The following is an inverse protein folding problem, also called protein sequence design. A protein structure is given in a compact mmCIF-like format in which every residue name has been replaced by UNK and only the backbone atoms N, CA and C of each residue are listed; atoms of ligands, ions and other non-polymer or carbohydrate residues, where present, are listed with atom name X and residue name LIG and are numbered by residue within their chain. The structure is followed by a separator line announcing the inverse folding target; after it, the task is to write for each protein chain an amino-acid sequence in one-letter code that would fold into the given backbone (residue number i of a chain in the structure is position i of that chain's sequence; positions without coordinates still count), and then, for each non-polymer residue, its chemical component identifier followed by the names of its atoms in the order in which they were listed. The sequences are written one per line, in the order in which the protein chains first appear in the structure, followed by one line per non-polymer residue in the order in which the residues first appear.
data_IF_673205815192
#
_entry.id   IF_673205815192
#
_cell.length_a   1.000
_cell.length_b   1.000
_cell.length_c   1.000
_cell.angle_alpha   90.00
_cell.angle_beta   90.00
_cell.angle_gamma   90.00
#
_symmetry.space_group_name_H-M   'P 1'
#
loop_
_entity.id
_entity.type
_entity.pdbx_description
1 polymer ?
#
# COMPACT_ATOMS: atom_id res chain seq x y z
N UNK A 1 30.02 20.59 6.77
CA UNK A 1 31.21 20.05 6.42
C UNK A 1 31.09 20.20 5.03
N UNK A 2 32.10 20.24 4.41
CA UNK A 2 32.41 19.66 3.17
C UNK A 2 32.04 18.88 2.19
N UNK A 3 31.12 18.53 1.62
CA UNK A 3 30.63 17.84 0.55
C UNK A 3 32.12 17.42 -0.36
N UNK A 4 32.83 16.34 -0.41
CA UNK A 4 33.56 15.77 -1.67
C UNK A 4 32.46 15.82 -3.34
N UNK A 5 32.66 16.28 -4.08
CA UNK A 5 32.65 16.04 -5.55
C UNK A 5 33.49 16.01 -6.36
N UNK A 6 32.60 14.60 -7.37
CA UNK A 6 33.18 14.44 -8.63
C UNK A 6 32.96 15.10 -9.83
N UNK A 7 33.41 15.28 -10.72
CA UNK A 7 33.12 16.34 -12.13
C UNK A 7 32.67 14.81 -12.88
N UNK A 8 31.43 15.40 -13.04
CA UNK A 8 31.31 14.51 -14.87
C UNK A 8 30.35 15.33 -15.76
N UNK A 9 30.38 15.13 -16.75
CA UNK A 9 30.11 16.48 -17.64
C UNK A 9 30.04 17.90 -17.36
N UNK A 10 28.99 18.57 -17.20
CA UNK A 10 29.48 20.31 -16.40
C UNK A 10 28.28 20.07 -14.93
N UNK A 11 28.36 18.96 -14.70
CA UNK A 11 28.05 18.76 -13.21
C UNK A 11 28.88 17.88 -12.07
N UNK A 12 28.63 18.88 -10.99
CA UNK A 12 29.36 18.57 -9.72
C UNK A 12 28.44 17.60 -9.02
N UNK A 13 28.93 16.46 -8.66
CA UNK A 13 28.51 15.80 -8.02
C UNK A 13 28.82 14.98 -7.00
N UNK A 14 28.09 14.96 -5.20
CA UNK A 14 28.62 14.66 -4.26
C UNK A 14 29.28 13.11 -4.52
N UNK A 15 30.76 13.02 -4.35
CA UNK A 15 31.41 11.43 -4.84
C UNK A 15 30.69 10.35 -4.47
N UNK A 16 29.88 10.01 -3.01
CA UNK A 16 29.32 9.38 -2.51
C UNK A 16 27.71 8.98 -3.16
N UNK A 17 27.26 10.34 -4.11
CA UNK A 17 26.21 9.52 -4.50
C UNK A 17 26.64 9.07 -6.21
N UNK A 18 27.62 9.77 -6.56
CA UNK A 18 28.31 9.20 -8.21
C UNK A 18 28.41 7.74 -7.87
N UNK A 19 29.24 7.47 -6.81
CA UNK A 19 30.02 5.79 -6.76
C UNK A 19 28.27 4.74 -6.21
N UNK A 20 27.53 5.72 -5.69
CA UNK A 20 26.65 4.41 -5.37
C UNK A 20 25.83 4.49 -6.58
N UNK A 21 25.80 5.68 -7.58
CA UNK A 21 25.07 5.38 -8.97
C UNK A 21 26.01 4.28 -9.85
N UNK A 22 27.21 4.52 -10.15
CA UNK A 22 28.08 3.34 -10.49
C UNK A 22 28.32 2.45 -10.51
N UNK A 23 28.21 1.71 -9.17
CA UNK A 23 28.92 1.22 -8.61
C UNK A 23 27.22 -0.27 -8.50
N UNK A 24 26.11 0.42 -7.76
CA UNK A 24 25.25 -0.35 -7.33
C UNK A 24 24.43 0.15 -8.40
N UNK A 25 23.69 0.83 -9.20
CA UNK A 25 22.37 1.16 -9.88
C UNK A 25 22.79 0.77 -11.05
N UNK A 26 24.02 1.42 -12.22
CA UNK A 26 24.38 1.29 -13.30
C UNK A 26 24.41 -0.52 -13.42
N UNK A 27 25.40 -1.15 -13.35
CA UNK A 27 25.42 -2.25 -13.36
C UNK A 27 24.13 -3.41 -13.66
N UNK A 28 23.39 -3.11 -13.08
CA UNK A 28 21.83 -3.96 -12.64
C UNK A 28 21.15 -3.25 -14.19
N UNK A 29 21.15 -2.06 -14.18
CA UNK A 29 20.05 -1.10 -14.91
C UNK A 29 20.40 -1.54 -16.54
N UNK A 30 21.77 -2.30 -16.93
CA UNK A 30 22.35 -2.29 -18.31
C UNK A 30 22.35 -1.05 -19.14
N UNK A 31 22.84 -0.06 -18.19
CA UNK A 31 22.98 1.40 -18.99
C UNK A 31 24.32 1.82 -18.64
N UNK A 32 25.15 2.08 -19.85
CA UNK A 32 26.44 3.07 -19.38
C UNK A 32 26.94 4.13 -18.36
N UNK A 33 27.84 4.27 -17.93
CA UNK A 33 27.67 5.41 -17.19
C UNK A 33 28.06 6.85 -18.10
N UNK A 34 28.68 6.55 -19.16
CA UNK A 34 28.71 7.79 -20.33
C UNK A 34 27.18 7.88 -20.77
N UNK A 35 27.05 7.10 -20.76
CA UNK A 35 25.03 7.44 -21.40
C UNK A 35 24.17 7.92 -20.22
N UNK A 36 24.01 7.56 -18.63
CA UNK A 36 23.55 8.15 -17.92
C UNK A 36 23.85 9.41 -18.14
N UNK A 37 25.30 9.80 -17.14
CA UNK A 37 25.55 10.96 -16.85
C UNK A 37 25.47 12.24 -18.36
N UNK A 38 25.67 11.37 -19.23
CA UNK A 38 25.63 12.75 -20.29
C UNK A 38 23.89 13.16 -20.11
N UNK A 39 22.79 12.11 -20.57
CA UNK A 39 21.64 12.32 -20.86
C UNK A 39 21.15 13.38 -19.17
N UNK A 40 21.58 12.71 -17.82
CA UNK A 40 21.07 13.02 -17.05
C UNK A 40 21.72 14.64 -17.17
N UNK A 41 22.81 15.10 -16.72
CA UNK A 41 23.43 16.55 -17.33
C UNK A 41 22.48 16.95 -18.45
N UNK A 42 22.04 17.15 -19.52
CA UNK A 42 21.54 17.54 -20.64
C UNK A 42 19.70 17.59 -20.26
N UNK A 43 19.21 17.36 -19.61
CA UNK A 43 18.14 17.00 -18.50
C UNK A 43 18.40 17.83 -17.57
N UNK A 44 19.34 18.09 -16.51
CA UNK A 44 19.75 19.05 -15.40
C UNK A 44 19.02 20.76 -16.38
N UNK A 45 20.32 20.59 -17.22
CA UNK A 45 20.01 22.32 -17.64
C UNK A 45 19.17 22.48 -18.72
N UNK A 46 18.38 21.72 -19.29
CA UNK A 46 17.13 21.94 -19.91
C UNK A 46 15.89 22.15 -18.90
N UNK A 47 15.81 21.44 -17.80
CA UNK A 47 14.89 21.75 -17.29
C UNK A 47 14.90 22.60 -15.89
N UNK A 48 15.99 22.28 -15.33
CA UNK A 48 16.42 23.21 -13.91
C UNK A 48 15.57 25.27 -14.14
N UNK A 49 16.32 25.79 -15.28
CA UNK A 49 15.65 27.03 -15.73
C UNK A 49 14.12 27.35 -15.66
N UNK A 50 13.31 26.21 -16.30
CA UNK A 50 11.89 25.83 -16.31
C UNK A 50 11.29 25.90 -15.23
N UNK A 51 11.93 24.74 -14.42
CA UNK A 51 11.34 24.45 -12.52
C UNK A 51 11.77 25.84 -12.09
N UNK A 52 12.46 26.60 -12.27
CA UNK A 52 12.95 28.01 -11.55
C UNK A 52 11.49 29.08 -11.67
N UNK A 53 11.74 28.80 -13.11
CA UNK A 53 10.48 29.90 -13.60
C UNK A 53 9.16 29.48 -13.12
N UNK A 54 8.85 28.01 -13.06
CA UNK A 54 7.60 27.86 -12.24
C UNK A 54 7.47 28.14 -11.04
N UNK A 55 8.24 27.98 -10.25
CA UNK A 55 8.51 28.41 -8.91
C UNK A 55 8.20 30.05 -8.46
N UNK A 56 9.10 30.53 -9.53
CA UNK A 56 8.86 32.47 -9.68
C UNK A 56 7.49 32.97 -10.26
N UNK A 57 6.72 31.95 -10.63
CA UNK A 57 4.94 31.93 -10.98
C UNK A 57 4.46 31.32 -9.43
N UNK A 58 4.83 30.71 -8.76
CA UNK A 58 3.73 30.55 -7.43
C UNK A 58 4.20 31.54 -6.80
N UNK A 59 5.23 32.40 -6.76
CA UNK A 59 5.51 33.44 -5.65
C UNK A 59 4.77 34.99 -6.63
N UNK A 60 4.33 34.89 -7.64
CA UNK A 60 3.85 36.01 -8.72
C UNK A 60 2.14 35.90 -7.96
N UNK A 61 2.04 34.98 -8.39
CA UNK A 61 0.67 34.21 -7.93
C UNK A 61 0.00 34.75 -6.71
N UNK A 62 0.74 34.40 -5.81
CA UNK A 62 0.70 34.48 -4.04
C UNK A 62 0.78 35.90 -4.59
N UNK A 63 1.66 36.68 -4.40
CA UNK A 63 1.61 38.19 -4.24
C UNK A 63 0.78 38.56 -4.75
N UNK A 64 0.38 38.65 -5.87
CA UNK A 64 -0.72 39.31 -6.32
C UNK A 64 -1.82 38.80 -5.42
N UNK A 65 -2.21 37.43 -5.01
CA UNK A 65 -3.25 37.51 -3.89
C UNK A 65 -3.26 37.86 -2.80
N UNK A 66 -2.31 38.03 -2.30
CA UNK A 66 -2.18 38.94 -1.14
C UNK A 66 -2.23 40.26 -1.28
N UNK A 67 -1.58 40.98 -2.88
CA UNK A 67 -1.94 42.37 -2.58
C UNK A 67 -3.92 42.31 -2.79
N UNK A 68 -4.38 41.62 -3.14
CA UNK A 68 -5.51 41.59 -3.71
C UNK A 68 -6.49 41.53 -2.33
N UNK A 69 -6.34 40.82 -1.18
CA UNK A 69 -6.63 40.70 0.38
C UNK A 69 -6.41 42.14 1.08
N UNK A 70 -5.03 42.04 0.64
CA UNK A 70 -4.40 43.98 1.67
C UNK A 70 -5.34 45.14 1.14
N UNK A 71 -6.08 45.08 -0.03
CA UNK A 71 -6.65 46.21 -0.58
C UNK A 71 -8.49 45.58 -0.49
N UNK A 72 -9.16 44.39 0.18
CA UNK A 72 -9.95 44.16 0.25
C UNK A 72 -9.92 43.73 1.87
N UNK A 73 -10.04 44.57 3.05
CA UNK A 73 -9.91 43.50 4.34
C UNK A 73 -11.04 43.05 4.42
N UNK A 74 -10.89 41.84 5.07
CA UNK A 74 -12.28 41.28 5.92
C UNK A 74 -12.57 39.87 4.69
N UNK A 75 -13.79 39.17 5.32
CA UNK A 75 -14.70 38.86 4.03
C UNK A 75 -14.96 38.79 2.77
N UNK A 76 -14.49 38.06 1.90
CA UNK A 76 -15.02 38.56 0.19
C UNK A 76 -16.19 38.33 0.31
N UNK A 77 -17.00 39.80 0.06
CA UNK A 77 -18.30 40.04 0.19
C UNK A 77 -19.32 40.28 -1.25
N UNK A 78 -17.93 40.44 -2.60
CA UNK A 78 -18.24 40.61 -4.16
C UNK A 78 -17.41 39.09 -4.44
N UNK A 79 -17.75 37.90 -4.58
CA UNK A 79 -17.29 36.38 -4.67
C UNK A 79 -16.91 36.45 -6.49
N UNK A 80 -17.95 37.12 -7.92
CA UNK A 80 -17.93 37.41 -8.78
C UNK A 80 -16.74 38.38 -9.13
N UNK A 81 -16.29 38.91 -8.15
CA UNK A 81 -14.99 40.03 -8.44
C UNK A 81 -13.85 38.97 -8.68
N UNK A 82 -13.93 38.88 -6.82
CA UNK A 82 -12.35 37.74 -6.39
C UNK A 82 -12.18 36.52 -7.75
N UNK A 83 -13.56 36.36 -8.24
CA UNK A 83 -13.21 35.24 -9.36
C UNK A 83 -12.75 35.39 -10.45
N UNK A 84 -13.15 36.71 -11.06
CA UNK A 84 -12.67 37.67 -12.32
C UNK A 84 -11.42 37.43 -12.18
N UNK A 85 -10.73 38.47 -10.65
CA UNK A 85 -9.39 38.47 -10.51
C UNK A 85 -8.83 37.38 -10.30
N UNK A 86 -9.33 36.20 -9.77
CA UNK A 86 -8.14 35.34 -10.12
C UNK A 86 -7.78 34.74 -11.51
N UNK A 87 -9.29 34.57 -12.58
CA UNK A 87 -9.19 34.61 -13.90
C UNK A 87 -7.76 35.66 -14.27
N UNK A 88 -8.34 36.45 -13.63
CA UNK A 88 -7.08 37.51 -14.96
C UNK A 88 -5.67 37.16 -14.47
N UNK A 89 -5.24 36.66 -13.21
CA UNK A 89 -4.16 36.55 -12.20
C UNK A 89 -3.74 35.53 -13.66
N UNK A 90 -4.24 34.78 -13.95
CA UNK A 90 -3.72 33.33 -14.39
C UNK A 90 -4.08 32.00 -13.79
N UNK A 91 -4.33 32.18 -12.28
CA UNK A 91 -4.74 30.90 -10.84
C UNK A 91 -5.79 30.31 -11.91
N UNK A 92 -6.77 30.57 -12.03
CA UNK A 92 -7.85 30.06 -12.34
C UNK A 92 -8.12 29.53 -14.59
N UNK A 93 -7.69 28.69 -14.63
CA UNK A 93 -8.08 28.41 -15.89
C UNK A 93 -9.38 27.95 -16.76
N UNK A 94 -9.06 28.09 -18.17
CA UNK A 94 -10.51 27.44 -18.28
C UNK A 94 -10.82 26.17 -18.51
N UNK A 95 -11.72 25.39 -17.75
CA UNK A 95 -12.14 24.03 -17.93
C UNK A 95 -11.90 23.16 -19.07
N UNK A 96 -10.73 22.16 -19.35
CA UNK A 96 -10.69 21.60 -20.50
C UNK A 96 -11.61 20.90 -20.90
N UNK A 97 -12.12 20.37 -21.80
CA UNK A 97 -13.40 19.92 -22.52
C UNK A 97 -13.09 18.81 -23.16
N UNK A 98 -13.62 17.73 -23.65
CA UNK A 98 -13.59 16.14 -23.68
C UNK A 98 -12.16 15.37 -23.46
N UNK A 99 -11.82 15.65 -22.32
CA UNK A 99 -10.29 15.12 -22.05
C UNK A 99 -10.72 13.43 -21.12
N UNK A 100 -9.67 12.60 -21.91
CA UNK A 100 -9.51 11.00 -21.33
C UNK A 100 -8.37 10.58 -21.11
N UNK A 101 -7.77 9.88 -20.56
CA UNK A 101 -6.96 9.39 -19.65
C UNK A 101 -6.82 8.19 -20.91
N UNK A 102 -5.25 8.32 -21.13
CA UNK A 102 -5.23 7.07 -22.34
C UNK A 102 -4.14 6.47 -22.07
N UNK A 103 -3.85 6.14 -20.67
CA UNK A 103 -2.87 5.60 -19.68
C UNK A 103 -3.00 3.61 -20.24
N UNK A 104 -1.86 3.48 -20.74
CA UNK A 104 -1.94 1.73 -20.57
C UNK A 104 -0.93 1.28 -20.05
N UNK A 105 -0.63 -0.14 -20.22
CA UNK A 105 0.29 -0.96 -19.47
C UNK A 105 0.17 -0.52 -17.69
N UNK A 106 -0.96 -0.51 -17.16
CA UNK A 106 -1.12 -0.26 -15.71
C UNK A 106 -1.60 -1.45 -15.07
N UNK A 107 -0.65 -2.27 -13.71
CA UNK A 107 -0.65 -3.60 -13.31
C UNK A 107 -2.18 -3.33 -12.56
N UNK A 108 -3.07 -4.42 -12.27
CA UNK A 108 -4.14 -4.54 -11.86
C UNK A 108 -4.83 -4.08 -10.71
N UNK A 109 -3.78 -4.10 -9.36
CA UNK A 109 -3.82 -3.72 -8.50
C UNK A 109 -4.32 -1.86 -8.60
N UNK A 110 -4.22 -1.34 -9.52
CA UNK A 110 -3.90 -0.08 -9.80
C UNK A 110 -5.35 0.15 -10.86
N UNK A 111 -5.45 -0.65 -11.79
CA UNK A 111 -6.35 0.09 -12.55
C UNK A 111 -7.68 -1.07 -12.90
N UNK A 112 -7.48 -2.10 -11.76
CA UNK A 112 -8.82 -3.05 -11.57
C UNK A 112 -9.50 -3.45 -9.78
N UNK A 113 -8.49 -3.22 -9.34
CA UNK A 113 -8.66 -3.63 -7.74
C UNK A 113 -8.95 -2.40 -7.10
N UNK A 114 -9.90 -2.49 -5.94
CA UNK A 114 -10.21 -1.26 -4.74
C UNK A 114 -9.72 -1.80 -3.47
N UNK A 115 -9.04 -1.26 -2.97
CA UNK A 115 -8.31 -1.65 -1.86
C UNK A 115 -7.42 -0.78 -1.04
N UNK A 116 -7.02 -0.69 0.06
CA UNK A 116 -5.98 0.14 1.09
C UNK A 116 -4.63 -0.04 0.02
N UNK A 117 -4.30 1.74 0.16
CA UNK A 117 -2.87 1.68 -0.18
C UNK A 117 -2.19 2.27 0.97
N UNK A 118 -0.94 1.60 1.11
CA UNK A 118 -0.12 2.00 2.01
C UNK A 118 0.60 3.45 1.91
N UNK A 119 1.42 3.99 2.72
CA UNK A 119 2.23 4.98 2.64
C UNK A 119 3.26 4.46 3.65
N UNK A 120 5.02 4.56 3.67
CA UNK A 120 5.82 4.35 4.76
C UNK A 120 7.31 5.19 3.98
N UNK A 121 7.93 5.54 4.69
CA UNK A 121 8.92 6.45 5.27
C UNK A 121 10.32 5.41 4.56
N UNK A 122 10.94 5.23 3.75
CA UNK A 122 12.27 4.52 2.65
C UNK A 122 13.14 4.66 3.61
N UNK A 123 13.72 5.52 4.02
CA UNK A 123 14.35 5.86 5.37
C UNK A 123 14.19 4.68 6.29
N UNK A 124 13.40 4.04 6.59
CA UNK A 124 13.27 3.03 7.93
C UNK A 124 13.04 1.46 7.25
N UNK A 125 14.06 1.00 6.60
CA UNK A 125 14.14 -0.10 5.94
C UNK A 125 13.47 -1.65 6.61
N UNK A 126 13.15 -1.33 7.83
CA UNK A 126 12.11 -2.26 8.68
C UNK A 126 11.07 -1.84 8.22
N UNK A 127 10.68 -0.78 8.08
CA UNK A 127 9.09 -0.30 7.79
C UNK A 127 8.58 -0.16 6.67
N UNK A 128 9.75 -0.46 5.16
CA UNK A 128 9.98 -0.22 3.64
C UNK A 128 9.36 -1.93 3.78
N UNK A 129 10.31 -3.28 4.07
CA UNK A 129 10.12 -4.29 4.12
C UNK A 129 8.22 -5.20 4.34
N UNK A 130 8.29 -4.75 5.65
CA UNK A 130 7.11 -4.80 6.67
C UNK A 130 5.68 -4.07 5.74
N UNK A 131 5.80 -2.84 4.45
CA UNK A 131 5.16 -2.64 3.82
C UNK A 131 4.67 -3.13 2.58
N UNK A 132 6.17 -3.87 2.24
CA UNK A 132 6.40 -4.43 1.08
C UNK A 132 5.59 -5.77 1.51
N UNK A 133 5.91 -6.60 2.35
CA UNK A 133 4.98 -8.13 3.10
C UNK A 133 3.63 -7.65 3.69
N UNK A 134 3.07 -6.23 3.35
CA UNK A 134 2.01 -6.23 4.23
C UNK A 134 0.86 -6.79 3.02
N UNK A 135 0.78 -6.98 1.78
CA UNK A 135 0.14 -7.29 0.39
C UNK A 135 -0.84 -8.39 1.69
N UNK A 136 -0.18 -9.05 1.93
CA UNK A 136 -1.04 -10.68 3.11
C UNK A 136 -1.27 -9.89 4.56
N UNK A 137 -1.96 -10.02 5.55
CA UNK A 137 -1.83 -9.63 6.45
C UNK A 137 -2.85 -10.25 7.52
N UNK A 138 -2.83 -11.04 8.77
CA UNK A 138 -3.70 -11.74 9.40
C UNK A 138 -4.54 -11.22 10.37
N UNK A 139 -5.79 -11.24 9.64
CA UNK A 139 -7.04 -10.92 10.36
C UNK A 139 -6.97 -11.18 12.09
N UNK A 140 -6.39 -12.31 12.33
CA UNK A 140 -6.56 -12.28 13.79
C UNK A 140 -5.59 -11.73 14.42
N UNK A 141 -4.44 -11.66 13.88
CA UNK A 141 -3.62 -10.27 14.79
C UNK A 141 -4.17 -9.12 15.07
N UNK A 142 -4.56 -8.69 13.79
CA UNK A 142 -4.93 -7.42 13.50
C UNK A 142 -6.05 -7.08 14.31
N UNK A 143 -7.11 -8.06 14.56
CA UNK A 143 -8.11 -7.75 15.84
C UNK A 143 -8.00 -7.91 16.93
N UNK A 144 -6.51 -9.10 17.00
CA UNK A 144 -6.54 -9.30 18.72
C UNK A 144 -5.95 -8.26 18.95
N UNK A 145 -4.76 -7.46 18.50
CA UNK A 145 -3.81 -6.45 18.72
C UNK A 145 -4.42 -5.18 18.87
N UNK A 146 -5.73 -4.99 18.17
CA UNK A 146 -6.18 -3.42 17.88
C UNK A 146 -7.55 -3.32 19.26
N UNK A 147 -7.45 -2.26 19.47
CA UNK A 147 -8.96 -1.96 19.84
C UNK A 147 -10.44 -1.85 19.33
N UNK A 148 -10.30 -2.62 18.08
CA UNK A 148 -11.54 -2.53 17.14
C UNK A 148 -12.04 -3.95 17.64
N UNK A 149 -11.64 -5.41 18.58
CA UNK A 149 -12.22 -6.15 19.88
C UNK A 149 -11.99 -5.26 21.31
N UNK A 150 -13.60 -4.84 21.82
CA UNK A 150 -13.63 -4.11 22.87
C UNK A 150 -12.67 -5.38 24.10
N UNK A 151 -11.86 -4.19 24.97
CA UNK A 151 -11.03 -5.33 25.80
C UNK A 151 -12.48 -5.84 27.07
N UNK A 152 -13.46 -5.21 27.11
CA UNK A 152 -14.53 -5.31 28.01
C UNK A 152 -14.88 -6.87 28.38
N UNK A 153 -15.57 -7.24 29.62
CA UNK A 153 -15.95 -8.47 29.58
C UNK A 153 -15.06 -9.71 30.12
N UNK A 154 -14.00 -9.17 30.44
CA UNK A 154 -12.37 -10.23 30.60
C UNK A 154 -11.92 -10.34 29.52
N UNK A 155 -12.30 -9.55 28.23
CA UNK A 155 -11.32 -9.76 27.02
C UNK A 155 -10.16 -8.89 26.39
N UNK A 156 -9.41 -8.81 27.72
CA UNK A 156 -8.23 -7.35 27.74
C UNK A 156 -6.91 -8.65 27.58
N UNK A 157 -6.29 -8.24 26.35
CA UNK A 157 -4.94 -8.76 25.73
C UNK A 157 -4.14 -9.55 26.46
N UNK A 158 -3.84 -8.88 27.49
CA UNK A 158 -2.70 -9.68 28.55
C UNK A 158 -1.39 -9.55 28.17
N UNK A 159 -0.38 -10.46 28.99
CA UNK A 159 1.02 -10.70 28.70
C UNK A 159 0.87 -12.46 27.16
N UNK A 160 0.19 -12.51 27.15
CA UNK A 160 -0.19 -13.98 26.57
C UNK A 160 -2.07 -14.32 26.11
N UNK A 161 -2.05 -14.98 25.09
CA UNK A 161 -3.30 -15.41 24.96
C UNK A 161 -4.19 -15.61 26.11
N UNK A 162 -5.28 -14.51 25.41
CA UNK A 162 -6.79 -14.47 26.90
C UNK A 162 -7.80 -15.34 25.64
N UNK A 163 -8.30 -16.32 25.96
CA UNK A 163 -9.04 -17.44 25.29
C UNK A 163 -10.82 -16.63 24.81
N UNK A 164 -10.65 -16.06 26.00
CA UNK A 164 -12.03 -14.89 25.75
C UNK A 164 -12.23 -13.82 25.17
N UNK A 165 -10.93 -13.16 24.82
CA UNK A 165 -10.57 -12.76 23.47
C UNK A 165 -10.70 -13.44 21.89
N UNK A 166 -9.44 -14.13 22.17
CA UNK A 166 -9.70 -15.07 20.92
C UNK A 166 -11.25 -15.47 20.67
N UNK A 167 -12.01 -15.91 21.70
CA UNK A 167 -13.30 -16.20 20.97
C UNK A 167 -13.97 -14.82 20.30
N UNK A 168 -14.00 -14.20 20.47
CA UNK A 168 -14.68 -12.29 19.87
C UNK A 168 -13.66 -12.66 18.45
N UNK A 169 -12.65 -12.41 18.71
CA UNK A 169 -11.94 -12.47 17.30
C UNK A 169 -12.08 -13.67 16.47
N UNK A 170 -12.38 -14.51 16.52
CA UNK A 170 -12.41 -16.05 15.60
C UNK A 170 -14.23 -15.60 15.36
N UNK A 171 -15.11 -15.31 16.54
CA UNK A 171 -16.56 -14.73 15.90
C UNK A 171 -16.50 -13.98 14.95
N UNK A 172 -15.57 -12.94 15.33
CA UNK A 172 -15.63 -11.43 13.91
C UNK A 172 -15.15 -12.14 12.60
N UNK A 173 -14.24 -12.97 12.48
CA UNK A 173 -13.75 -13.23 11.04
C UNK A 173 -14.63 -14.04 10.61
N UNK A 174 -15.71 -15.23 11.48
CA UNK A 174 -16.42 -15.92 10.93
C UNK A 174 -17.67 -15.24 10.63
N UNK A 175 -17.75 -13.96 10.53
CA UNK A 175 -18.60 -12.75 10.09
C UNK A 175 -18.72 -12.37 9.24
N UNK A 176 -17.14 -12.15 8.89
CA UNK A 176 -16.48 -11.12 7.87
C UNK A 176 -16.44 -12.57 6.59
N UNK A 177 -16.27 -14.04 7.17
CA UNK A 177 -16.31 -14.92 5.84
C UNK A 177 -17.58 -15.13 5.43
N UNK A 178 -18.97 -15.63 6.41
CA UNK A 178 -20.13 -15.04 6.42
C UNK A 178 -20.82 -13.92 5.03
N UNK A 179 -20.26 -12.82 5.48
CA UNK A 179 -20.58 -11.63 4.63
C UNK A 179 -19.48 -12.01 2.75
N UNK A 180 -18.49 -11.80 3.07
CA UNK A 180 -17.99 -12.23 2.09
C UNK A 180 -17.48 -13.54 0.78
N UNK A 181 -17.97 -14.52 1.23
CA UNK A 181 -18.08 -15.85 0.82
C UNK A 181 -19.67 -16.62 1.58
N UNK A 182 -20.43 -15.74 1.47
CA UNK A 182 -22.05 -16.78 2.48
C UNK A 182 -22.00 -18.02 1.73
N UNK A 183 -22.16 -19.25 2.75
CA UNK A 183 -22.56 -20.13 2.47
C UNK A 183 -24.05 -20.69 1.86
N UNK A 184 -24.59 -21.42 1.10
CA UNK A 184 -25.71 -21.45 0.56
C UNK A 184 -26.63 -21.89 1.94
N UNK A 185 -26.00 -22.69 2.49
CA UNK A 185 -26.93 -23.12 3.67
C UNK A 185 -25.99 -23.02 4.78
N UNK A 186 -26.50 -22.52 6.29
CA UNK A 186 -25.85 -22.15 7.38
C UNK A 186 -24.79 -20.48 7.47
N UNK A 187 -24.01 -21.29 7.91
CA UNK A 187 -22.73 -20.12 8.44
C UNK A 187 -21.14 -20.70 8.75
N UNK A 188 -20.73 -20.00 8.43
CA UNK A 188 -18.99 -20.53 8.59
C UNK A 188 -18.77 -20.58 10.11
N UNK A 189 -19.90 -19.77 11.13
CA UNK A 189 -19.35 -20.04 12.41
C UNK A 189 -19.94 -21.93 13.20
N UNK A 190 -20.73 -22.53 12.15
CA UNK A 190 -20.87 -23.96 12.80
C UNK A 190 -20.07 -24.64 11.65
N UNK A 191 -19.03 -24.05 10.88
CA UNK A 191 -17.97 -24.62 10.48
C UNK A 191 -17.13 -26.12 11.44
N UNK A 192 -17.19 -26.98 10.85
CA UNK A 192 -16.20 -28.58 11.57
C UNK A 192 -15.30 -28.73 10.61
N UNK A 193 -14.79 -28.87 9.32
CA UNK A 193 -14.15 -28.79 8.27
C UNK A 193 -14.26 -28.64 7.20
N UNK A 194 -12.98 -28.46 6.13
CA UNK A 194 -13.17 -28.31 4.96
C UNK A 194 -13.15 -28.68 3.92
N UNK A 195 -13.31 -29.15 3.01
CA UNK A 195 -12.72 -29.97 2.06
C UNK A 195 -12.98 -29.64 0.24
N UNK A 196 -12.08 -30.05 -0.52
CA UNK A 196 -12.34 -29.79 -1.82
C UNK A 196 -12.92 -31.10 -2.79
N UNK A 197 -14.07 -31.10 -3.56
CA UNK A 197 -14.73 -32.20 -3.74
C UNK A 197 -15.31 -31.93 -5.37
N UNK A 198 -14.65 -32.21 -6.04
CA UNK A 198 -14.93 -32.21 -7.87
C UNK A 198 -14.52 -30.95 -8.02
N UNK A 199 -13.30 -30.03 -7.94
CA UNK A 199 -13.10 -28.86 -7.88
C UNK A 199 -14.03 -27.91 -7.54
N UNK A 200 -14.27 -28.10 -6.31
CA UNK A 200 -15.34 -26.91 -5.56
C UNK A 200 -15.03 -27.73 -3.76
N UNK A 201 -14.91 -26.39 -3.11
CA UNK A 201 -15.02 -26.24 -1.70
C UNK A 201 -16.42 -26.45 -1.25
N UNK A 202 -16.43 -27.86 0.14
CA UNK A 202 -17.57 -28.17 0.80
C UNK A 202 -17.13 -27.87 1.69
N UNK A 203 -18.07 -27.38 2.53
CA UNK A 203 -17.99 -27.15 4.13
C UNK A 203 -18.73 -28.34 4.97
N UNK A 204 -17.93 -28.69 5.68
CA UNK A 204 -18.99 -29.44 6.42
C UNK A 204 -19.47 -28.52 7.91
N UNK A 205 -20.77 -28.71 7.97
CA UNK A 205 -21.04 -28.07 8.59
C UNK A 205 -21.56 -29.98 10.22
N UNK A 206 -22.24 -29.26 11.65
CA UNK A 206 -22.38 -30.42 12.15
C UNK A 206 -23.25 -31.48 12.08
N UNK A 207 -24.10 -31.66 11.35
CA UNK A 207 -25.14 -32.54 11.21
C UNK A 207 -24.77 -32.66 9.24
N UNK A 208 -24.71 -31.72 8.04
CA UNK A 208 -24.75 -31.74 7.23
C UNK A 208 -23.36 -31.14 6.38
N UNK A 209 -23.72 -31.07 5.39
CA UNK A 209 -22.41 -30.16 4.44
C UNK A 209 -23.20 -29.39 3.37
N UNK A 210 -22.43 -28.44 2.68
CA UNK A 210 -23.00 -27.37 2.02
C UNK A 210 -21.85 -26.84 1.14
N UNK A 211 -21.84 -25.73 0.03
CA UNK A 211 -21.41 -25.09 -0.53
C UNK A 211 -21.38 -23.60 -0.14
N UNK A 212 -20.45 -23.05 -1.28
CA UNK A 212 -20.49 -21.45 -1.06
C UNK A 212 -22.01 -20.98 -2.05
N UNK A 213 -22.68 -19.82 -1.45
CA UNK A 213 -23.75 -19.45 -1.91
C UNK A 213 -23.14 -19.12 -3.79
N UNK A 214 -22.11 -18.41 -4.06
CA UNK A 214 -21.38 -18.23 -5.58
C UNK A 214 -20.02 -18.90 -5.36
N UNK A 215 -20.21 -20.39 -5.93
CA UNK A 215 -19.14 -21.53 -6.10
C UNK A 215 -17.73 -20.44 -6.87
N UNK A 216 -17.91 -19.67 -7.71
CA UNK A 216 -16.50 -19.07 -8.14
C UNK A 216 -15.97 -18.24 -7.54
N UNK A 217 -16.65 -17.65 -6.24
CA UNK A 217 -15.93 -17.41 -5.18
C UNK A 217 -15.00 -18.20 -4.19
N UNK A 218 -14.87 -19.40 -4.71
CA UNK A 218 -13.62 -20.57 -4.29
C UNK A 218 -12.80 -20.04 -5.59
N UNK A 219 -11.16 -19.90 -5.44
CA UNK A 219 -10.06 -19.68 -6.20
C UNK A 219 -9.35 -20.84 -6.14
N UNK A 220 -9.05 -21.68 -5.07
CA UNK A 220 -7.94 -22.83 -5.08
C UNK A 220 -7.82 -22.93 -3.38
N UNK A 221 -6.53 -23.86 -3.39
CA UNK A 221 -6.24 -24.83 -1.91
C UNK A 221 -4.92 -24.92 -1.83
N UNK A 222 -4.07 -24.68 -0.68
CA UNK A 222 -2.93 -25.84 -0.61
C UNK A 222 -3.14 -27.44 0.41
N UNK A 223 -2.04 -28.21 0.16
CA UNK A 223 -2.56 -29.09 0.45
C UNK A 223 -3.47 -30.26 -0.08
N UNK A 224 -3.84 -31.32 0.94
CA UNK A 224 -4.37 -32.21 0.14
C UNK A 224 -6.17 -32.08 0.59
N UNK A 225 -6.95 -31.89 -1.13
CA UNK A 225 -8.53 -31.92 -1.18
C UNK A 225 -8.67 -32.18 0.10
N UNK A 226 -8.83 -33.09 0.96
CA UNK A 226 -9.81 -34.20 1.52
C UNK A 226 -9.39 -33.15 2.73
N UNK A 227 -8.44 -32.43 3.04
CA UNK A 227 -8.05 -32.27 4.13
C UNK A 227 -7.22 -30.83 4.05
N UNK A 228 -7.36 -29.65 3.49
CA UNK A 228 -6.27 -28.85 2.97
C UNK A 228 -6.03 -27.60 4.12
N UNK A 229 -4.40 -27.62 3.97
CA UNK A 229 -3.63 -26.55 4.61
C UNK A 229 -4.57 -25.18 4.74
N UNK A 230 -4.74 -24.58 3.76
CA UNK A 230 -5.74 -23.31 2.97
C UNK A 230 -6.58 -23.68 2.00
N UNK A 231 -7.26 -22.38 1.94
CA UNK A 231 -8.67 -22.04 1.32
C UNK A 231 -8.74 -20.75 1.00
N UNK A 232 -8.46 -20.65 -0.33
CA UNK A 232 -8.17 -19.69 -1.47
C UNK A 232 -9.58 -18.91 -1.42
N UNK A 233 -10.54 -18.26 -1.44
CA UNK A 233 -11.30 -16.99 -1.42
C UNK A 233 -11.43 -15.87 -2.22
N UNK A 234 -12.24 -15.40 -2.78
CA UNK A 234 -12.05 -14.39 -3.35
C UNK A 234 -13.58 -13.28 -3.21
N UNK A 235 -13.58 -11.87 -3.02
CA UNK A 235 -14.88 -11.33 -2.44
C UNK A 235 -14.03 -9.78 -3.33
N UNK A 236 -15.44 -9.33 -3.94
CA UNK A 236 -14.62 -7.98 -4.94
C UNK A 236 -13.45 -7.82 -5.81
N UNK A 237 -12.59 -9.00 -5.80
CA UNK A 237 -11.43 -8.67 -6.33
C UNK A 237 -10.49 -8.82 -5.42
N UNK A 238 -10.95 -9.33 -4.19
CA UNK A 238 -9.67 -9.09 -2.86
C UNK A 238 -9.92 -10.53 -2.30
N UNK A 239 -8.79 -11.24 -2.24
CA UNK A 239 -8.87 -12.41 -1.76
C UNK A 239 -8.66 -12.96 0.27
N UNK A 240 -9.11 -13.79 0.36
CA UNK A 240 -9.39 -14.20 1.77
C UNK A 240 -8.65 -15.40 1.59
N UNK A 241 -7.84 -16.15 2.76
CA UNK A 241 -7.00 -17.41 2.92
C UNK A 241 -7.31 -17.42 4.31
N UNK A 242 -8.46 -19.25 4.16
CA UNK A 242 -8.66 -19.67 5.54
C UNK A 242 -7.54 -20.68 5.93
N UNK A 243 -6.47 -20.06 6.89
CA UNK A 243 -5.18 -21.06 7.07
C UNK A 243 -6.46 -22.50 8.29
N UNK A 244 -5.84 -23.55 7.92
CA UNK A 244 -5.90 -24.84 8.65
C UNK A 244 -4.79 -25.53 9.24
N UNK A 245 -4.64 -25.39 10.47
CA UNK A 245 -4.06 -26.24 11.09
C UNK A 245 -4.27 -26.02 12.81
N UNK A 246 -4.63 -27.44 13.02
CA UNK A 246 -4.84 -28.23 14.01
C UNK A 246 -4.10 -28.19 15.24
N UNK A 247 -2.39 -28.14 14.92
CA UNK A 247 -1.19 -27.84 15.55
C UNK A 247 -1.11 -26.80 16.59
N UNK A 248 -1.73 -25.61 15.82
CA UNK A 248 -1.66 -24.45 16.61
C UNK A 248 -2.47 -24.51 17.56
N UNK A 249 -1.93 -23.13 18.64
CA UNK A 249 -3.27 -23.28 20.02
C UNK A 249 -4.21 -22.79 19.57
N UNK A 250 -4.04 -21.68 18.60
CA UNK A 250 -5.70 -21.68 17.82
C UNK A 250 -6.54 -22.42 17.00
N UNK A 251 -6.17 -23.31 16.05
CA UNK A 251 -6.61 -23.93 15.65
C UNK A 251 -7.43 -25.29 16.13
N UNK A 252 -6.51 -25.89 17.15
CA UNK A 252 -7.02 -27.11 17.97
C UNK A 252 -7.91 -26.97 19.14
N UNK A 253 -8.38 -25.10 18.97
CA UNK A 253 -9.69 -24.86 19.87
C UNK A 253 -11.09 -24.36 18.75
N UNK A 254 -10.63 -24.62 17.44
CA UNK A 254 -11.48 -24.40 16.95
C UNK A 254 -12.11 -25.75 15.87
N UNK A 255 -13.28 -25.81 15.70
CA UNK A 255 -14.06 -26.67 15.38
C UNK A 255 -13.97 -27.63 14.42
N UNK A 256 -13.27 -26.53 12.94
CA UNK A 256 -12.65 -27.04 11.45
C UNK A 256 -11.11 -26.60 11.62
N UNK A 257 -10.52 -26.19 12.55
CA UNK A 257 -9.28 -26.07 12.66
C UNK A 257 -8.97 -25.00 12.07
N UNK A 258 -9.56 -23.84 11.65
CA UNK A 258 -9.21 -22.59 11.72
C UNK A 258 -7.91 -21.66 12.79
N UNK A 259 -7.02 -21.60 11.97
CA UNK A 259 -6.00 -20.98 12.96
C UNK A 259 -5.87 -19.55 12.54
N UNK A 260 -6.12 -19.41 11.57
CA UNK A 260 -6.35 -17.55 11.09
C UNK A 260 -7.00 -17.64 10.08
N UNK A 261 -7.42 -16.18 9.54
CA UNK A 261 -7.93 -15.26 8.16
C UNK A 261 -6.52 -14.76 7.71
N UNK A 262 -6.15 -14.94 6.77
CA UNK A 262 -4.92 -13.98 5.94
C UNK A 262 -6.03 -13.22 5.17
N UNK A 263 -5.65 -12.28 4.79
CA UNK A 263 -6.31 -10.98 4.03
C UNK A 263 -5.27 -10.58 2.73
N UNK A 264 -6.03 -10.30 1.86
CA UNK A 264 -5.31 -9.58 0.94
C UNK A 264 -5.66 -8.19 1.19
N UNK A 265 -4.80 -7.19 1.20
CA UNK A 265 -4.35 -6.14 1.96
C UNK A 265 -4.25 -4.81 1.04
N UNK A 266 -2.77 -4.25 1.56
CA UNK A 266 -2.18 -3.47 1.04
C UNK A 266 -1.48 -3.72 -0.15
N UNK A 267 -2.84 -3.29 -1.55
CA UNK A 267 -2.35 -4.11 -2.90
C UNK A 267 -1.46 -3.00 -3.25
N UNK A 268 -0.69 -1.86 -2.86
CA UNK A 268 -0.09 -1.14 -3.23
C UNK A 268 0.40 0.00 -2.32
N UNK A 269 2.09 -0.14 -2.43
CA UNK A 269 2.78 0.84 -1.00
C UNK A 269 3.35 2.30 -2.10
N UNK A 270 3.36 2.89 -1.58
CA UNK A 270 4.37 4.16 -1.65
C UNK A 270 5.77 4.47 -0.77
N UNK A 271 6.71 4.10 -1.01
CA UNK A 271 7.44 4.39 -0.73
C UNK A 271 8.01 5.50 -0.79
N UNK A 272 7.74 6.51 0.04
CA UNK A 272 8.09 7.27 0.55
C UNK A 272 9.57 8.26 0.70
N UNK A 273 9.77 9.34 -0.34
CA UNK A 273 11.06 10.00 -0.27
C UNK A 273 10.84 11.23 -0.38
N UNK A 274 9.78 12.15 0.81
CA UNK A 274 8.99 13.41 0.55
C UNK A 274 8.26 13.57 2.08
N UNK A 275 7.47 13.72 2.18
CA UNK A 275 7.18 14.53 3.93
C UNK A 275 6.96 13.40 4.82
N UNK A 276 7.38 11.92 5.06
CA UNK A 276 7.48 11.25 5.77
C UNK A 276 9.03 10.95 5.98
N UNK A 277 9.95 11.53 6.25
CA UNK A 277 11.27 11.29 5.59
C UNK A 277 12.30 12.67 5.63
N UNK A 278 13.53 12.72 6.69
CA UNK A 278 14.17 13.85 6.74
C UNK A 278 15.71 13.51 6.15
N UNK A 279 15.70 14.35 4.68
CA UNK A 279 16.49 13.96 4.12
C UNK A 279 16.71 15.54 3.32
N UNK A 280 18.32 15.84 3.74
CA UNK A 280 18.98 16.96 3.61
C UNK A 280 20.26 17.28 2.87
N UNK A 281 20.80 15.99 2.60
CA UNK A 281 22.03 15.89 1.84
C UNK A 281 22.45 14.66 1.18
N UNK A 282 23.41 14.89 0.49
CA UNK A 282 23.66 13.40 -0.65
C UNK A 282 23.80 12.05 0.22
N UNK A 283 24.13 12.20 1.68
CA UNK A 283 24.34 10.84 2.82
C UNK A 283 22.90 10.33 2.79
N UNK A 284 22.02 11.09 2.65
CA UNK A 284 20.84 10.86 3.24
C UNK A 284 20.00 10.29 2.00
N UNK A 285 20.42 10.85 1.10
CA UNK A 285 19.56 10.56 -0.21
C UNK A 285 19.91 9.33 -0.89
N UNK A 286 21.08 8.99 -0.80
CA UNK A 286 22.11 7.28 -0.53
C UNK A 286 21.38 6.89 -0.21
N UNK A 287 21.39 7.11 1.25
CA UNK A 287 20.70 6.07 2.29
C UNK A 287 19.20 5.69 1.22
N UNK A 288 18.76 7.09 1.59
CA UNK A 288 17.11 6.62 1.04
C UNK A 288 17.03 5.56 -0.50
N UNK A 289 17.91 6.11 -1.10
CA UNK A 289 18.17 5.60 -2.63
C UNK A 289 18.43 4.23 -2.64
N UNK A 290 19.23 3.44 -1.76
CA UNK A 290 19.81 2.34 -1.59
C UNK A 290 18.78 1.45 -0.75
N UNK A 291 17.65 1.94 0.02
CA UNK A 291 16.73 1.39 0.54
C UNK A 291 15.36 0.74 -0.99
N UNK A 292 15.32 1.94 -1.34
CA UNK A 292 14.42 1.60 -2.80
C UNK A 292 15.11 0.89 -3.22
N UNK A 293 16.50 0.82 -4.18
CA UNK A 293 17.51 -0.15 -4.66
C UNK A 293 16.49 -1.65 -4.27
N UNK A 294 17.35 -1.33 -3.04
CA UNK A 294 16.94 -3.25 -1.93
C UNK A 294 15.37 -3.53 -2.44
N UNK A 295 14.58 -2.60 -2.87
CA UNK A 295 13.39 -3.02 -2.54
C UNK A 295 12.89 -3.41 -4.27
N UNK A 296 13.73 -2.98 -5.01
CA UNK A 296 13.42 -3.44 -6.51
C UNK A 296 14.43 -4.65 -6.72
N UNK A 297 15.01 -5.17 -6.34
CA UNK A 297 15.97 -5.92 -6.47
C UNK A 297 15.60 -7.35 -5.41
N UNK A 298 14.69 -6.99 -4.56
CA UNK A 298 14.66 -7.73 -3.47
C UNK A 298 15.63 -8.46 -2.39
N UNK A 299 16.25 -7.53 -2.25
CA UNK A 299 17.54 -7.77 -1.16
C UNK A 299 17.53 -6.79 -0.47
N UNK A 300 17.12 -6.39 0.18
CA UNK A 300 16.70 -5.64 1.25
C UNK A 300 16.15 -6.31 2.74
N UNK A 301 16.92 -6.55 3.41
CA UNK A 301 16.98 -7.35 4.67
C UNK A 301 16.82 -6.34 6.21
#
# INVERSE_FOLDING_TARGET
MTTERTTTQRLQVATELYRFIEDQVLPGAGISSDAFWKGFDAIVHDLAPKNAALLAERDRIQSEMDAWHKAHPGPIADMPAYRAFLEKIGYLLPQPKGVKATTANVDAELALQAGPQLVVPILNARYALNAANARWGSLYDALYGTDAIPEDGGAEKGKGYNPIRGAKVIAFAREVLDQAAPLANGSHKDATGYSVKDGQLVVQLHSSSTHLQDRAAFVGYQGDAAAPSSVLLVHNGIHLDIQIDRSTPIGKTDPAGVSDVILESALSTILDLEDSVAVVDAEDKVLAYSNWLGIQLGTLT
#
